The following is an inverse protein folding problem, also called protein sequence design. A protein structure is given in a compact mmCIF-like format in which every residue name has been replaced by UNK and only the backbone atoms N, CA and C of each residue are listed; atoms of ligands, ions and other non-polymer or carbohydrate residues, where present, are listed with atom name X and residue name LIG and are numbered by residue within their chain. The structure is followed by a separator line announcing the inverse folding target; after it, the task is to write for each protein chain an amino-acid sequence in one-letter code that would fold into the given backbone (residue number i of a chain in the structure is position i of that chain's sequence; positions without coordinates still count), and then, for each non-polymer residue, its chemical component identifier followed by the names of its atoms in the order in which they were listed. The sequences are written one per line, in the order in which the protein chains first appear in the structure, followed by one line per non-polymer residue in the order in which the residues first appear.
data_IF_388201660946
#
_entry.id   IF_388201660946
#
_cell.length_a   1.000
_cell.length_b   1.000
_cell.length_c   1.000
_cell.angle_alpha   90.00
_cell.angle_beta   90.00
_cell.angle_gamma   90.00
#
_symmetry.space_group_name_H-M   'P 1'
#
loop_
_entity.id
_entity.type
_entity.pdbx_description
1 polymer ?
#
# COMPACT_ATOMS: atom_id res chain seq x y z
N UNK A 1 5.13 33.11 5.78
CA UNK A 1 4.85 31.74 5.16
C UNK A 1 5.59 31.66 4.07
N UNK A 2 6.67 30.99 4.16
CA UNK A 2 7.49 30.48 2.75
C UNK A 2 6.83 29.30 2.37
N UNK A 3 6.77 29.85 1.09
CA UNK A 3 6.40 28.80 -0.17
C UNK A 3 7.91 28.48 -0.75
N UNK A 4 8.18 27.05 -0.31
CA UNK A 4 9.37 26.64 -0.84
C UNK A 4 9.73 26.44 -1.97
N UNK A 5 10.96 27.30 -2.91
CA UNK A 5 10.91 27.21 -4.20
C UNK A 5 10.52 25.68 -4.64
N UNK A 6 9.69 25.40 -5.80
CA UNK A 6 9.33 24.06 -6.38
C UNK A 6 10.35 24.07 -7.29
N UNK A 7 11.75 23.40 -6.46
CA UNK A 7 12.97 23.06 -6.88
C UNK A 7 12.58 22.10 -8.26
N UNK A 8 13.22 22.84 -9.47
CA UNK A 8 13.40 21.94 -10.75
C UNK A 8 14.38 20.54 -10.21
N UNK A 9 13.90 19.37 -10.70
CA UNK A 9 14.24 18.25 -10.80
C UNK A 9 15.75 17.99 -11.23
N UNK A 10 16.14 18.74 -12.03
CA UNK A 10 17.31 19.53 -12.57
C UNK A 10 18.35 19.75 -11.35
N UNK A 11 18.05 20.76 -10.23
CA UNK A 11 18.19 21.15 -9.34
C UNK A 11 18.93 19.81 -8.51
N UNK A 12 17.72 19.21 -8.30
CA UNK A 12 17.92 17.91 -7.22
C UNK A 12 18.90 16.98 -8.03
N UNK A 13 18.77 16.51 -9.18
CA UNK A 13 19.65 15.42 -9.73
C UNK A 13 20.91 16.45 -9.57
N UNK A 14 21.02 17.25 -9.56
CA UNK A 14 22.37 17.84 -9.77
C UNK A 14 22.87 17.79 -7.74
N UNK A 15 22.61 18.34 -7.13
CA UNK A 15 22.62 18.36 -5.71
C UNK A 15 22.91 16.63 -5.30
N UNK A 16 22.21 15.76 -6.02
CA UNK A 16 22.31 14.67 -5.59
C UNK A 16 23.81 13.93 -6.45
N UNK A 17 24.14 14.59 -7.25
CA UNK A 17 25.46 14.23 -8.27
C UNK A 17 24.48 13.15 -9.28
N UNK A 18 23.58 12.74 -9.76
CA UNK A 18 23.02 11.67 -10.99
C UNK A 18 22.84 12.61 -11.77
N UNK A 19 22.76 11.82 -12.82
CA UNK A 19 21.70 11.62 -14.17
C UNK A 19 20.17 12.70 -13.83
N UNK A 20 20.05 13.54 -14.53
CA UNK A 20 18.32 14.10 -14.22
C UNK A 20 17.39 13.00 -14.87
N UNK A 21 17.77 11.93 -15.78
CA UNK A 21 17.20 10.66 -16.54
C UNK A 21 16.64 9.80 -15.66
N UNK A 22 18.21 9.37 -14.80
CA UNK A 22 18.09 8.32 -14.04
C UNK A 22 16.81 9.09 -12.47
N UNK A 23 16.84 10.38 -11.95
CA UNK A 23 16.43 10.73 -11.19
C UNK A 23 14.61 10.87 -11.79
N UNK A 24 14.65 10.73 -13.15
CA UNK A 24 13.02 11.45 -13.65
C UNK A 24 12.60 9.80 -13.79
N UNK A 25 13.28 8.97 -13.92
CA UNK A 25 13.22 7.08 -13.91
C UNK A 25 12.77 6.70 -12.42
N UNK A 26 13.71 6.78 -11.63
CA UNK A 26 13.18 6.58 -10.22
C UNK A 26 11.77 8.12 -9.86
N UNK A 27 11.94 9.03 -9.89
CA UNK A 27 10.28 9.30 -9.63
C UNK A 27 9.22 8.92 -10.24
N UNK A 28 9.24 8.05 -11.57
CA UNK A 28 8.53 7.34 -12.27
C UNK A 28 8.04 6.00 -11.80
N UNK A 29 9.07 5.73 -11.19
CA UNK A 29 9.02 4.14 -11.28
C UNK A 29 8.20 4.38 -9.18
N UNK A 30 8.84 5.44 -8.46
CA UNK A 30 8.12 5.72 -7.55
C UNK A 30 6.58 5.93 -7.18
N UNK A 31 6.20 6.79 -8.16
CA UNK A 31 4.89 6.91 -8.79
C UNK A 31 3.87 5.58 -9.52
N UNK A 32 4.48 4.64 -9.80
CA UNK A 32 3.59 3.84 -10.17
C UNK A 32 3.61 2.56 -9.21
N UNK A 33 5.11 2.40 -8.38
CA UNK A 33 5.04 1.96 -6.97
C UNK A 33 4.05 2.53 -5.99
N UNK A 34 3.50 3.66 -5.66
CA UNK A 34 2.46 4.39 -4.93
C UNK A 34 1.68 3.94 -5.09
N UNK A 35 1.00 4.43 -6.79
CA UNK A 35 0.02 3.90 -7.28
C UNK A 35 -0.62 2.71 -7.15
N UNK A 36 0.89 1.69 -7.07
CA UNK A 36 -0.11 0.34 -6.92
C UNK A 36 -0.05 -0.27 -5.70
N UNK A 37 0.96 0.76 -4.50
CA UNK A 37 0.27 0.63 -3.03
C UNK A 37 -1.49 1.20 -2.93
N UNK A 38 -1.71 1.92 -3.26
CA UNK A 38 -3.03 2.53 -3.07
C UNK A 38 -4.13 2.24 -3.95
N UNK A 39 -3.98 0.81 -4.72
CA UNK A 39 -4.88 0.04 -5.42
C UNK A 39 -5.25 0.15 -6.82
N UNK A 40 -4.20 1.14 -7.28
CA UNK A 40 -4.45 1.79 -8.62
C UNK A 40 -3.79 0.76 -9.38
N UNK A 41 -2.77 0.02 -9.07
CA UNK A 41 -1.62 -1.18 -9.68
C UNK A 41 -2.40 -2.43 -10.45
N UNK A 42 -4.42 -2.18 -10.10
CA UNK A 42 -4.81 -3.35 -11.02
C UNK A 42 -4.89 -2.78 -12.31
N UNK A 43 -3.93 -1.80 -12.84
CA UNK A 43 -4.13 -1.56 -14.50
C UNK A 43 -3.42 -2.56 -14.84
N UNK A 44 -2.47 -3.36 -14.58
CA UNK A 44 -1.28 -3.65 -15.21
C UNK A 44 -1.58 -5.31 -15.06
N UNK A 45 -2.64 -5.66 -14.15
CA UNK A 45 -3.16 -7.57 -14.37
C UNK A 45 -3.95 -7.66 -15.30
N UNK A 46 -3.73 -8.86 -15.48
CA UNK A 46 -4.77 -9.59 -16.78
C UNK A 46 -6.00 -9.84 -15.12
N UNK A 47 -7.10 -10.13 -16.30
CA UNK A 47 -8.33 -10.05 -15.60
C UNK A 47 -8.88 -11.47 -14.72
N UNK A 48 -7.66 -12.65 -14.95
CA UNK A 48 -7.59 -13.19 -13.90
C UNK A 48 -7.13 -13.16 -12.78
N UNK A 49 -5.86 -12.35 -12.78
CA UNK A 49 -5.19 -11.82 -11.39
C UNK A 49 -6.01 -10.68 -10.71
N UNK A 50 -7.06 -10.06 -11.91
CA UNK A 50 -7.96 -9.38 -10.95
C UNK A 50 -9.10 -9.61 -10.08
N UNK A 51 -9.54 -10.89 -11.02
CA UNK A 51 -11.01 -11.55 -10.68
C UNK A 51 -10.39 -12.14 -8.94
N UNK A 52 -8.91 -13.08 -9.14
CA UNK A 52 -8.50 -13.90 -7.96
C UNK A 52 -8.13 -12.77 -7.06
N UNK A 53 -7.90 -11.91 -6.91
CA UNK A 53 -7.19 -10.42 -6.19
C UNK A 53 -8.76 -9.77 -5.32
N UNK A 54 -10.23 -9.77 -6.24
CA UNK A 54 -11.40 -9.38 -5.24
C UNK A 54 -11.86 -10.74 -4.41
N UNK A 55 -11.64 -11.85 -5.24
CA UNK A 55 -12.02 -12.97 -4.41
C UNK A 55 -11.37 -13.07 -3.17
N UNK A 56 -9.78 -12.75 -3.18
CA UNK A 56 -8.59 -12.81 -1.97
C UNK A 56 -9.47 -11.48 -1.50
N UNK A 57 -9.53 -10.42 -1.44
CA UNK A 57 -9.90 -9.61 -0.51
C UNK A 57 -11.57 -10.11 -0.16
N UNK A 58 -12.47 -10.74 -0.67
CA UNK A 58 -13.73 -11.11 -0.18
C UNK A 58 -13.38 -12.06 1.21
N UNK A 59 -12.74 -13.08 0.61
CA UNK A 59 -12.48 -14.18 2.12
C UNK A 59 -11.48 -13.26 3.03
N UNK A 60 -10.56 -12.68 2.94
CA UNK A 60 -9.67 -12.03 3.67
C UNK A 60 -10.69 -11.22 4.56
N UNK A 61 -11.49 -10.76 4.36
CA UNK A 61 -12.89 -9.60 5.27
C UNK A 61 -13.24 -10.61 5.70
N UNK A 62 -14.26 -11.74 5.28
CA UNK A 62 -14.94 -12.79 6.06
C UNK A 62 -13.84 -13.34 7.12
N UNK A 63 -12.95 -13.94 6.76
CA UNK A 63 -11.63 -14.24 7.85
C UNK A 63 -11.75 -13.14 9.48
N UNK A 64 -11.18 -11.90 8.62
CA UNK A 64 -11.01 -10.87 9.74
C UNK A 64 -12.07 -11.18 10.25
N UNK A 65 -13.56 -10.68 10.37
CA UNK A 65 -14.82 -11.06 11.13
C UNK A 65 -15.01 -11.95 12.18
N UNK A 66 -14.93 -13.43 11.36
CA UNK A 66 -14.47 -14.54 12.14
C UNK A 66 -13.43 -14.31 13.22
N UNK A 67 -11.92 -13.89 12.77
CA UNK A 67 -11.40 -14.00 13.62
C UNK A 67 -11.48 -12.96 14.95
N UNK A 68 -12.33 -11.76 14.77
CA UNK A 68 -13.09 -10.79 15.40
C UNK A 68 -13.72 -11.28 16.65
N UNK A 69 -14.88 -12.04 16.04
CA UNK A 69 -15.33 -13.30 16.94
C UNK A 69 -15.02 -14.17 17.87
N UNK A 70 -14.23 -14.96 17.34
CA UNK A 70 -13.19 -15.69 17.54
C UNK A 70 -12.33 -15.11 18.96
N UNK A 71 -11.92 -13.92 18.66
CA UNK A 71 -10.92 -13.34 19.84
C UNK A 71 -11.99 -12.71 21.15
N UNK A 72 -13.13 -12.13 20.55
CA UNK A 72 -14.24 -11.60 21.42
C UNK A 72 -14.59 -13.24 22.58
N UNK A 73 -14.91 -14.34 21.94
CA UNK A 73 -15.06 -15.48 22.39
C UNK A 73 -13.81 -15.84 23.27
N UNK A 74 -12.83 -16.15 23.13
CA UNK A 74 -11.64 -16.09 23.83
C UNK A 74 -11.25 -15.40 25.26
N UNK A 75 -11.83 -13.86 24.81
CA UNK A 75 -11.88 -12.71 25.90
C UNK A 75 -13.03 -12.93 26.88
N UNK A 76 -13.91 -13.59 26.49
CA UNK A 76 -15.01 -13.85 27.05
C UNK A 76 -14.74 -15.08 28.50
N UNK A 77 -14.18 -16.29 27.32
CA UNK A 77 -13.36 -17.87 28.22
C UNK A 77 -12.34 -17.28 29.34
N UNK A 78 -11.47 -16.49 28.77
CA UNK A 78 -10.15 -16.17 29.79
C UNK A 78 -10.68 -15.08 30.83
N UNK A 79 -11.79 -14.73 31.01
CA UNK A 79 -12.68 -13.93 32.01
C UNK A 79 -13.36 -14.77 32.80
N UNK A 80 -13.78 -15.57 32.19
CA UNK A 80 -14.63 -16.77 33.39
C UNK A 80 -13.71 -17.63 33.99
N UNK A 81 -12.69 -18.03 33.05
CA UNK A 81 -11.54 -19.15 33.67
C UNK A 81 -10.33 -18.72 35.04
N UNK A 82 -10.22 -17.25 35.07
CA UNK A 82 -9.75 -16.39 36.08
C UNK A 82 -10.60 -15.72 37.42
N UNK A 83 -11.85 -16.47 37.45
CA UNK A 83 -12.84 -16.15 38.65
C UNK A 83 -12.69 -17.54 39.54
#
# INVERSE_FOLDING_TARGET
MCSSPDRSLTDIAHGLGIHLETLRKWVRDDRTHTRTAEGEGDADMTPDEKEELRCLRRENARLEEDNEILRKAAACFARETTR
#
